data_IF_899560916146
#
_entry.id   IF_899560916146
#
_cell.length_a   1.000
_cell.length_b   1.000
_cell.length_c   1.000
_cell.angle_alpha   90.00
_cell.angle_beta   90.00
_cell.angle_gamma   90.00
#
_symmetry.space_group_name_H-M   'P 1'
#
loop_
_entity.id
_entity.type
_entity.pdbx_description
1 polymer ?
#
# COMPACT_ATOMS: atom_id res chain seq x y z
N UNK A 1 1.68 -34.03 49.23
CA UNK A 1 0.76 -35.12 48.18
C UNK A 1 0.64 -34.24 46.81
N UNK A 2 1.64 -34.52 46.24
CA UNK A 2 1.82 -33.87 44.54
C UNK A 2 1.04 -34.50 43.86
N UNK A 3 0.24 -33.08 42.77
CA UNK A 3 -0.81 -33.49 42.15
C UNK A 3 -0.49 -32.76 40.61
N UNK A 4 0.46 -32.67 39.85
CA UNK A 4 0.92 -32.09 38.67
C UNK A 4 -0.50 -32.66 37.28
N UNK A 5 -1.16 -32.04 36.79
CA UNK A 5 -1.52 -32.63 35.44
C UNK A 5 -1.52 -31.70 34.65
N UNK A 6 -0.85 -31.74 33.31
CA UNK A 6 -0.41 -31.63 32.09
C UNK A 6 -1.46 -30.33 31.59
N UNK A 7 -0.90 -29.72 30.67
CA UNK A 7 -1.49 -28.64 29.53
C UNK A 7 -1.61 -29.30 28.41
N UNK A 8 -2.87 -28.68 27.82
CA UNK A 8 -3.14 -29.23 26.63
C UNK A 8 -3.39 -27.30 26.29
N UNK A 9 -2.35 -27.12 25.39
CA UNK A 9 -2.67 -26.23 24.24
C UNK A 9 -3.51 -26.15 22.83
N UNK A 10 -4.80 -25.50 22.70
CA UNK A 10 -5.47 -25.95 21.60
C UNK A 10 -4.95 -25.21 20.28
N UNK A 11 -4.17 -25.72 19.36
CA UNK A 11 -3.55 -25.17 18.31
C UNK A 11 -4.56 -25.83 17.55
N UNK A 12 -4.67 -24.49 16.55
CA UNK A 12 -4.98 -24.47 14.86
C UNK A 12 -6.06 -24.19 14.50
N UNK A 13 -6.35 -23.04 13.59
CA UNK A 13 -7.57 -22.79 13.04
C UNK A 13 -7.45 -23.81 11.47
N UNK A 14 -9.05 -24.39 11.52
CA UNK A 14 -9.30 -25.36 10.26
C UNK A 14 -8.97 -24.01 8.52
N UNK A 15 -7.85 -24.42 8.04
CA UNK A 15 -7.85 -23.43 7.06
C UNK A 15 -9.16 -23.95 6.13
N UNK A 16 -10.15 -23.37 5.86
CA UNK A 16 -11.02 -23.80 4.89
C UNK A 16 -10.67 -23.86 2.85
N UNK A 17 -9.59 -24.57 2.59
CA UNK A 17 -9.67 -24.18 1.35
C UNK A 17 -10.75 -23.44 0.16
N UNK A 18 -10.03 -22.94 -0.64
CA UNK A 18 -10.85 -22.39 -1.51
C UNK A 18 -12.03 -22.86 -2.24
N UNK A 19 -13.04 -22.57 -2.38
CA UNK A 19 -14.41 -23.49 -3.02
C UNK A 19 -14.42 -23.03 -4.62
N UNK A 20 -13.68 -21.96 -4.94
CA UNK A 20 -13.30 -22.37 -6.52
C UNK A 20 -11.85 -22.66 -6.28
N UNK A 21 -10.76 -22.09 -6.11
CA UNK A 21 -9.45 -22.76 -6.17
C UNK A 21 -8.76 -24.36 -5.63
N UNK A 22 -10.15 -24.48 -4.74
CA UNK A 22 -9.72 -25.90 -3.78
C UNK A 22 -8.18 -25.90 -3.20
N UNK A 23 -6.98 -24.88 -3.08
CA UNK A 23 -6.15 -24.93 -2.56
C UNK A 23 -6.16 -24.35 -0.85
N UNK A 24 -5.25 -25.36 -0.07
CA UNK A 24 -5.73 -24.64 1.16
C UNK A 24 -4.12 -23.35 1.12
N UNK A 25 -4.39 -22.29 2.22
CA UNK A 25 -4.41 -20.85 2.13
C UNK A 25 -2.37 -20.75 2.02
N UNK A 26 -1.51 -21.40 1.53
CA UNK A 26 -0.27 -21.71 1.65
C UNK A 26 0.83 -21.12 0.88
N UNK A 27 0.33 -21.29 -0.74
CA UNK A 27 0.80 -20.75 -1.70
C UNK A 27 0.10 -19.76 -3.02
N UNK A 28 0.05 -18.68 -2.06
CA UNK A 28 -0.26 -17.42 -3.11
C UNK A 28 0.85 -16.52 -2.84
N UNK A 29 1.97 -16.72 -2.06
CA UNK A 29 3.20 -15.56 -2.04
C UNK A 29 3.66 -16.11 -3.22
N UNK A 30 3.44 -16.01 -4.67
CA UNK A 30 4.35 -15.46 -5.51
C UNK A 30 4.98 -14.17 -6.04
N UNK A 31 6.25 -13.96 -4.44
CA UNK A 31 7.34 -13.15 -4.61
C UNK A 31 8.07 -13.46 -5.91
N UNK A 32 7.47 -12.98 -6.91
CA UNK A 32 8.27 -12.58 -8.69
C UNK A 32 9.34 -11.00 -8.35
N UNK A 33 10.54 -11.83 -7.86
CA UNK A 33 11.39 -10.53 -7.44
C UNK A 33 11.72 -9.40 -8.34
N UNK A 34 10.67 -9.58 -9.78
CA UNK A 34 10.95 -8.50 -10.78
C UNK A 34 9.51 -7.16 -10.52
N UNK A 35 8.66 -7.54 -10.03
CA UNK A 35 7.85 -6.53 -9.85
C UNK A 35 7.95 -5.14 -8.51
N UNK A 36 9.38 -4.98 -8.10
CA UNK A 36 9.22 -3.69 -7.02
C UNK A 36 8.53 -2.47 -7.34
N UNK A 37 8.86 -2.35 -8.33
CA UNK A 37 8.96 -0.96 -9.00
C UNK A 37 7.26 -0.34 -8.96
N UNK A 38 6.23 0.02 -8.04
CA UNK A 38 4.65 0.36 -8.61
C UNK A 38 4.45 1.08 -9.92
N UNK A 39 5.17 1.71 -10.54
CA UNK A 39 5.13 2.90 -11.95
C UNK A 39 4.94 1.22 -13.02
N UNK A 40 5.48 0.03 -12.72
CA UNK A 40 5.60 -1.01 -13.72
C UNK A 40 4.07 -1.86 -13.46
N UNK A 41 3.61 -1.60 -12.11
CA UNK A 41 2.58 -2.39 -11.72
C UNK A 41 1.15 -1.71 -12.22
N UNK A 42 1.39 -0.26 -12.22
CA UNK A 42 0.11 0.13 -12.65
C UNK A 42 0.12 1.17 -13.94
N UNK A 43 0.65 0.31 -14.59
CA UNK A 43 0.88 0.57 -16.30
C UNK A 43 0.97 2.09 -16.63
N UNK A 44 1.37 3.06 -16.03
CA UNK A 44 1.10 4.67 -16.26
C UNK A 44 2.59 4.61 -17.30
N UNK A 45 2.47 5.30 -18.38
CA UNK A 45 3.41 5.66 -19.11
C UNK A 45 4.85 6.42 -17.94
N UNK A 46 5.94 5.86 -18.60
CA UNK A 46 6.95 6.93 -18.33
C UNK A 46 7.23 7.55 -19.15
N UNK A 47 6.72 8.52 -19.55
CA UNK A 47 6.28 9.69 -20.63
C UNK A 47 6.32 11.01 -19.22
N UNK A 48 6.44 11.40 -18.29
CA UNK A 48 7.15 12.59 -17.95
C UNK A 48 8.45 13.19 -17.30
N UNK A 49 9.73 12.31 -17.89
CA UNK A 49 10.84 12.88 -17.70
C UNK A 49 11.15 14.03 -18.04
N UNK A 50 10.84 15.34 -17.14
CA UNK A 50 11.31 16.51 -17.00
C UNK A 50 13.13 16.33 -17.06
N UNK A 51 13.71 16.67 -18.15
CA UNK A 51 15.10 16.32 -18.07
C UNK A 51 15.36 17.12 -17.70
N UNK A 52 16.32 16.53 -16.31
CA UNK A 52 17.23 17.53 -15.03
C UNK A 52 18.58 16.23 -14.89
N UNK A 53 19.61 16.91 -14.90
CA UNK A 53 20.87 15.92 -15.30
C UNK A 53 21.24 15.45 -13.93
N UNK A 54 21.80 14.52 -14.77
CA UNK A 54 22.56 13.64 -13.28
C UNK A 54 23.79 14.54 -12.79
N UNK A 55 22.96 14.61 -11.24
CA UNK A 55 24.30 14.67 -10.13
C UNK A 55 23.66 14.28 -8.92
N UNK A 56 22.61 13.22 -9.00
CA UNK A 56 22.56 12.67 -7.99
C UNK A 56 23.22 11.70 -6.54
N UNK A 57 23.88 12.94 -5.74
CA UNK A 57 24.82 12.63 -4.79
C UNK A 57 24.23 11.28 -3.43
N UNK A 58 25.12 10.16 -3.36
CA UNK A 58 25.20 9.04 -2.84
C UNK A 58 24.05 8.62 -1.47
N UNK A 59 23.26 9.28 -1.25
CA UNK A 59 22.20 9.34 -0.40
C UNK A 59 21.00 8.61 -0.37
N UNK A 60 20.96 8.14 -2.17
CA UNK A 60 20.03 6.97 -2.79
C UNK A 60 20.55 5.81 -2.53
N UNK A 61 21.79 5.43 -2.19
CA UNK A 61 22.20 4.05 -2.09
C UNK A 61 21.97 3.01 -0.82
N UNK A 62 21.02 3.76 0.29
CA UNK A 62 21.05 3.20 1.96
C UNK A 62 19.41 2.73 1.71
N UNK A 63 18.81 3.40 1.17
CA UNK A 63 17.03 2.78 0.70
C UNK A 63 17.18 2.25 -0.66
N UNK A 64 16.35 0.90 0.03
CA UNK A 64 15.38 -0.04 -1.02
C UNK A 64 14.79 0.91 -2.03
N UNK A 65 14.13 1.68 -1.32
CA UNK A 65 13.30 2.79 -2.16
C UNK A 65 13.24 4.22 -1.13
N UNK A 66 13.25 5.09 -2.29
CA UNK A 66 12.65 6.85 -1.77
C UNK A 66 11.61 7.19 -2.38
N UNK A 67 10.99 8.02 -1.84
CA UNK A 67 9.53 9.14 -2.64
C UNK A 67 10.39 9.67 -3.69
N UNK A 68 9.78 9.75 -4.53
CA UNK A 68 9.99 10.28 -5.94
C UNK A 68 10.01 11.95 -5.55
N UNK A 69 11.27 12.75 -6.46
CA UNK A 69 11.21 14.17 -7.06
C UNK A 69 11.93 14.82 -5.37
N UNK A 70 11.91 14.01 -3.88
CA UNK A 70 12.99 14.68 -2.86
C UNK A 70 14.27 14.81 -3.23
N UNK A 71 14.96 16.22 -2.82
CA UNK A 71 16.05 16.31 -2.53
C UNK A 71 16.59 15.28 -1.21
N UNK A 72 17.86 14.34 -1.11
CA UNK A 72 18.25 14.12 -0.15
C UNK A 72 18.53 14.29 1.51
N UNK A 73 18.45 15.28 1.53
CA UNK A 73 18.14 16.02 3.26
C UNK A 73 16.89 15.50 3.29
N UNK A 74 15.91 15.75 2.31
CA UNK A 74 14.37 15.68 2.80
C UNK A 74 13.76 14.01 2.93
N UNK A 75 14.28 13.13 2.13
CA UNK A 75 14.53 11.80 1.99
C UNK A 75 14.94 11.65 3.45
N UNK A 76 15.61 11.44 3.66
CA UNK A 76 16.18 11.20 5.47
C UNK A 76 14.66 11.89 6.64
N UNK A 77 14.51 13.64 6.26
CA UNK A 77 13.83 14.08 7.34
C UNK A 77 11.91 13.31 6.95
N UNK A 78 12.31 12.97 5.88
CA UNK A 78 10.59 12.04 5.38
C UNK A 78 11.08 10.57 6.46
N UNK A 79 11.70 9.83 6.28
CA UNK A 79 12.24 8.82 6.99
C UNK A 79 12.48 8.43 8.67
N UNK A 80 13.03 9.67 8.93
CA UNK A 80 13.21 10.04 10.35
C UNK A 80 11.80 10.54 10.75
N UNK A 81 10.69 10.65 10.52
CA UNK A 81 9.12 10.62 10.79
C UNK A 81 8.56 8.57 11.13
N UNK A 82 8.71 8.18 10.27
CA UNK A 82 8.50 7.06 10.61
C UNK A 82 9.16 5.77 11.52
N UNK A 83 8.49 5.01 11.69
CA UNK A 83 8.93 3.72 12.76
C UNK A 83 10.40 3.17 12.12
N UNK A 84 11.23 2.87 12.87
CA UNK A 84 12.88 2.65 12.56
C UNK A 84 12.60 1.25 11.80
N UNK A 85 11.73 0.19 12.31
CA UNK A 85 11.45 -1.11 11.43
C UNK A 85 10.61 -1.23 10.25
N UNK A 86 10.35 0.00 9.59
CA UNK A 86 9.30 0.44 8.33
C UNK A 86 10.24 1.27 7.71
N UNK A 87 11.17 1.58 8.22
CA UNK A 87 12.15 2.19 7.02
C UNK A 87 12.90 1.35 5.88
N UNK A 88 12.40 1.77 4.31
CA UNK A 88 13.58 0.60 3.68
C UNK A 88 14.43 0.80 3.34
N UNK A 89 15.34 0.47 4.45
CA UNK A 89 16.89 0.60 4.38
C UNK A 89 17.29 -0.97 3.75
N UNK A 90 18.20 -0.90 2.73
CA UNK A 90 18.91 -1.88 2.37
C UNK A 90 19.32 -3.21 3.49
N UNK A 91 18.59 -4.68 2.82
CA UNK A 91 18.79 -5.72 3.68
C UNK A 91 18.56 -5.49 5.24
N UNK A 92 17.07 -4.83 5.56
CA UNK A 92 16.63 -3.97 6.56
C UNK A 92 15.72 -5.01 7.09
N UNK A 93 14.64 -4.98 8.51
CA UNK A 93 13.61 -5.56 8.97
C UNK A 93 12.49 -4.39 7.97
N UNK A 94 13.09 -3.06 7.62
CA UNK A 94 12.12 -2.04 7.31
C UNK A 94 11.52 -2.30 5.50
N UNK A 95 12.96 -2.86 4.55
CA UNK A 95 12.89 -3.28 3.43
C UNK A 95 11.42 -4.50 3.22
N UNK A 96 12.00 -5.89 4.23
CA UNK A 96 11.38 -6.64 3.80
C UNK A 96 9.21 -6.33 4.26
N UNK A 97 9.51 -5.77 5.08
CA UNK A 97 8.19 -4.87 5.49
C UNK A 97 7.85 -4.16 4.24
N UNK A 98 8.50 -3.38 3.78
CA UNK A 98 8.03 -2.64 2.62
C UNK A 98 7.47 -3.82 1.15
N UNK A 99 7.87 -4.78 0.97
CA UNK A 99 7.92 -5.54 0.05
C UNK A 99 6.57 -6.58 0.39
N UNK A 100 6.67 -6.58 1.95
CA UNK A 100 5.11 -7.84 2.53
C UNK A 100 4.03 -6.76 2.11
N UNK A 101 4.30 -5.30 2.27
CA UNK A 101 3.12 -4.12 2.18
C UNK A 101 2.22 -4.17 0.83
N UNK A 102 3.42 -4.19 -0.12
CA UNK A 102 2.98 -4.13 -1.63
C UNK A 102 2.56 -4.87 -2.14
N UNK A 103 2.34 -6.40 -1.49
CA UNK A 103 1.58 -7.67 -1.89
C UNK A 103 0.53 -7.70 -1.41
N UNK A 104 0.47 -7.21 -0.20
CA UNK A 104 -0.69 -6.63 1.11
C UNK A 104 -1.48 -6.06 0.47
N UNK A 105 -1.38 -4.83 0.31
CA UNK A 105 -2.12 -3.64 0.20
C UNK A 105 -2.44 -3.59 -1.90
N UNK A 106 -1.58 -3.94 -2.01
CA UNK A 106 -1.65 -4.01 -3.53
C UNK A 106 -1.53 -5.16 -4.15
N UNK A 107 -2.74 -5.91 -4.47
CA UNK A 107 -3.08 -7.26 -5.06
C UNK A 107 -3.11 -7.51 -6.39
N UNK A 108 -2.27 -7.98 -7.24
CA UNK A 108 -2.01 -7.91 -8.54
C UNK A 108 -3.96 -8.72 -9.27
N UNK A 109 -4.22 -9.07 -8.06
CA UNK A 109 -5.67 -9.89 -8.78
C UNK A 109 -6.50 -8.69 -9.06
N UNK A 110 -6.53 -7.73 -8.26
CA UNK A 110 -6.97 -6.17 -8.42
C UNK A 110 -6.88 -4.96 -9.30
N UNK A 111 -5.90 -5.73 -9.78
CA UNK A 111 -5.04 -4.25 -10.74
C UNK A 111 -4.67 -5.28 -12.32
N UNK A 112 -5.41 -6.05 -12.67
CA UNK A 112 -5.40 -7.07 -14.23
C UNK A 112 -5.78 -7.96 -14.31
N UNK A 113 -6.95 -8.58 -15.01
CA UNK A 113 -7.71 -9.81 -15.62
C UNK A 113 -6.57 -10.90 -15.02
N UNK A 114 -5.26 -10.67 -15.81
CA UNK A 114 -4.36 -11.36 -16.74
C UNK A 114 -4.03 -12.14 -15.09
N UNK A 115 -4.38 -11.48 -14.12
CA UNK A 115 -3.93 -11.85 -12.67
C UNK A 115 -5.08 -12.96 -11.62
N UNK A 116 -5.98 -12.51 -12.28
CA UNK A 116 -7.36 -13.71 -11.74
C UNK A 116 -7.08 -14.60 -12.15
N UNK A 117 -6.98 -15.92 -11.67
CA UNK A 117 -7.10 -17.34 -11.75
C UNK A 117 -8.52 -18.17 -11.76
N UNK A 118 -9.12 -17.23 -11.54
CA UNK A 118 -10.57 -18.37 -11.14
C UNK A 118 -11.56 -17.25 -11.00
N UNK A 119 -11.53 -15.93 -11.94
CA UNK A 119 -12.83 -15.14 -12.56
C UNK A 119 -13.47 -15.51 -13.85
N UNK A 120 -14.52 -16.28 -14.08
CA UNK A 120 -15.09 -16.29 -14.56
C UNK A 120 -15.25 -15.41 -15.97
N UNK A 121 -15.26 -15.75 -17.42
CA UNK A 121 -15.24 -14.82 -18.36
C UNK A 121 -16.46 -13.80 -18.58
N UNK A 122 -17.52 -14.28 -17.62
CA UNK A 122 -18.77 -13.90 -17.62
C UNK A 122 -19.20 -12.81 -16.48
N UNK A 123 -17.87 -12.64 -16.03
CA UNK A 123 -17.53 -11.62 -14.72
C UNK A 123 -16.61 -10.56 -15.36
N UNK A 124 -15.96 -10.55 -16.20
CA UNK A 124 -14.88 -9.68 -16.84
C UNK A 124 -15.05 -8.32 -16.60
N UNK A 125 -16.35 -8.15 -17.45
CA UNK A 125 -17.13 -7.16 -17.48
C UNK A 125 -17.30 -6.22 -16.37
N UNK A 126 -18.02 -6.74 -15.52
CA UNK A 126 -18.06 -6.23 -13.93
C UNK A 126 -16.66 -6.44 -13.45
N UNK A 127 -15.54 -6.98 -13.50
CA UNK A 127 -14.07 -6.53 -13.15
C UNK A 127 -13.27 -5.44 -13.91
N UNK A 128 -13.86 -5.18 -14.80
CA UNK A 128 -13.27 -3.85 -15.49
C UNK A 128 -13.98 -2.61 -15.47
N UNK A 129 -15.35 -2.70 -14.58
CA UNK A 129 -16.17 -1.82 -14.58
C UNK A 129 -15.53 -1.18 -12.71
N UNK A 130 -15.47 -2.43 -11.99
CA UNK A 130 -14.24 -2.38 -11.16
C UNK A 130 -13.61 -1.18 -11.06
N UNK A 131 -12.41 -2.02 -11.81
CA UNK A 131 -11.07 -1.17 -12.20
C UNK A 131 -11.43 -0.08 -12.48
N UNK A 132 -12.11 0.57 -13.19
CA UNK A 132 -12.53 1.87 -14.30
C UNK A 132 -12.71 2.77 -12.66
N UNK A 133 -13.88 2.54 -12.65
CA UNK A 133 -14.42 3.13 -11.28
C UNK A 133 -14.02 3.67 -9.86
N UNK A 134 -12.84 2.29 -9.59
CA UNK A 134 -11.09 2.78 -8.48
C UNK A 134 -10.99 3.83 -9.22
N UNK A 135 -10.12 3.56 -10.39
CA UNK A 135 -8.85 3.96 -11.19
C UNK A 135 -9.12 5.70 -11.24
N UNK A 136 -10.72 6.07 -11.79
CA UNK A 136 -11.14 7.23 -12.00
C UNK A 136 -11.80 8.15 -10.66
N UNK A 137 -12.58 7.53 -10.01
CA UNK A 137 -13.35 7.59 -8.55
C UNK A 137 -12.59 7.94 -7.09
N UNK A 138 -11.73 6.78 -6.89
CA UNK A 138 -11.31 6.78 -5.62
C UNK A 138 -9.62 6.20 -5.60
N UNK A 139 -8.95 5.74 -6.83
CA UNK A 139 -7.64 6.17 -6.66
C UNK A 139 -6.87 7.22 -6.46
N UNK A 140 -6.29 7.89 -6.14
CA UNK A 140 -4.97 8.69 -5.76
C UNK A 140 -3.65 8.32 -5.24
N UNK A 141 -2.63 9.14 -6.58
CA UNK A 141 -1.40 8.85 -6.13
C UNK A 141 -0.86 9.96 -5.13
N UNK A 142 -0.56 9.94 -3.86
CA UNK A 142 -0.43 10.92 -2.98
C UNK A 142 1.32 11.25 -3.78
N UNK A 143 1.37 12.69 -3.24
CA UNK A 143 3.23 13.27 -3.33
C UNK A 143 3.37 14.05 -2.07
N UNK A 144 5.20 13.84 -1.79
CA UNK A 144 5.54 14.63 -0.34
C UNK A 144 5.81 15.86 -0.64
N UNK A 145 5.33 16.82 -0.37
CA UNK A 145 5.58 18.31 -0.50
C UNK A 145 6.92 17.99 1.00
N UNK A 146 8.09 18.78 0.39
CA UNK A 146 9.18 18.99 0.99
C UNK A 146 9.30 20.19 1.87
N UNK A 147 8.44 21.08 2.10
CA UNK A 147 8.01 22.22 2.85
C UNK A 147 6.87 22.76 3.16
N UNK A 148 6.28 22.87 3.98
CA UNK A 148 4.85 23.20 4.60
C UNK A 148 5.14 25.22 4.00
N UNK A 149 4.19 25.82 3.49
CA UNK A 149 4.41 27.05 3.12
C UNK A 149 4.06 28.15 4.57
N UNK A 150 2.75 27.10 5.22
CA UNK A 150 2.31 27.74 6.34
C UNK A 150 2.39 26.80 7.52
N UNK A 151 1.83 26.91 8.64
CA UNK A 151 1.84 26.23 9.26
C UNK A 151 0.06 25.20 9.05
N UNK A 152 0.16 24.16 9.45
CA UNK A 152 -1.41 22.95 9.14
C UNK A 152 -1.18 22.36 10.26
N UNK A 153 -2.69 21.41 10.29
CA UNK A 153 -2.64 20.66 11.11
C UNK A 153 -3.10 18.82 10.36
N UNK A 154 -2.58 18.42 10.70
CA UNK A 154 -2.56 16.51 10.00
C UNK A 154 -4.12 16.24 10.32
N UNK A 155 -4.69 15.55 9.10
CA UNK A 155 -5.46 15.09 9.18
C UNK A 155 -5.80 13.97 9.83
N UNK A 156 -5.20 12.95 10.46
CA UNK A 156 -5.04 12.04 10.85
C UNK A 156 -5.07 12.13 12.35
N UNK A 157 -3.71 12.54 12.56
CA UNK A 157 -3.57 12.76 14.44
C UNK A 157 -4.26 13.87 15.07
N UNK A 158 -4.58 14.94 14.16
CA UNK A 158 -4.63 16.58 14.68
C UNK A 158 -3.79 17.12 15.18
N UNK A 159 -2.96 16.90 15.25
CA UNK A 159 -1.25 16.86 15.62
C UNK A 159 -1.16 18.64 14.57
N UNK A 160 -0.22 20.12 15.03
CA UNK A 160 0.42 20.68 14.60
C UNK A 160 1.49 20.75 13.80
N UNK A 161 1.46 20.87 12.33
CA UNK A 161 2.91 20.59 11.44
C UNK A 161 3.38 22.65 11.09
N UNK A 162 4.35 22.38 11.58
CA UNK A 162 5.09 23.71 11.25
C UNK A 162 5.02 23.91 9.77
N UNK A 163 5.53 25.49 9.72
CA UNK A 163 6.02 26.00 8.45
C UNK A 163 7.40 25.65 7.75
N UNK A 164 7.53 24.68 6.88
CA UNK A 164 9.22 24.08 6.42
C UNK A 164 8.88 22.55 6.70
N UNK A 165 8.14 21.92 7.42
CA UNK A 165 8.12 20.66 7.76
C UNK A 165 7.38 19.89 6.16
N UNK A 166 7.99 18.66 6.10
CA UNK A 166 7.37 17.45 4.97
C UNK A 166 6.48 17.35 5.22
N UNK A 167 5.71 17.35 4.08
CA UNK A 167 4.01 16.81 4.62
C UNK A 167 3.42 15.47 3.15
N UNK A 168 2.93 14.72 3.57
CA UNK A 168 2.00 14.03 2.33
C UNK A 168 1.24 14.92 2.28
N UNK A 169 0.73 15.12 0.32
CA UNK A 169 -0.55 15.48 -0.07
C UNK A 169 -0.83 14.59 -0.58
N UNK A 170 -2.39 14.50 -0.27
CA UNK A 170 -3.34 13.65 -1.22
C UNK A 170 -4.10 14.53 -2.19
N UNK A 171 -4.42 15.06 -3.54
CA UNK A 171 -5.01 15.71 -4.41
C UNK A 171 -6.70 15.15 -4.45
N UNK A 172 -7.05 14.02 -4.55
CA UNK A 172 -8.45 13.85 -4.30
C UNK A 172 -8.94 13.72 -2.90
N UNK A 173 -8.33 13.70 -2.19
CA UNK A 173 -8.61 14.32 -0.84
C UNK A 173 -9.16 15.25 -0.64
N UNK A 174 -8.19 16.22 -0.94
CA UNK A 174 -8.24 17.77 -0.93
C UNK A 174 -6.79 18.24 -1.40
N UNK A 175 -6.38 18.94 -2.18
CA UNK A 175 -5.17 19.69 -1.98
C UNK A 175 -4.56 20.57 -1.12
N UNK A 176 -5.35 21.25 -0.02
CA UNK A 176 -4.96 21.81 1.18
C UNK A 176 -4.56 20.20 2.42
N UNK A 177 -5.02 19.50 2.55
CA UNK A 177 -5.02 18.46 3.54
C UNK A 177 -3.74 17.59 3.62
N UNK A 178 -3.32 17.69 4.47
CA UNK A 178 -1.56 17.43 4.65
C UNK A 178 -1.72 16.02 5.68
N UNK A 179 -1.01 15.57 5.57
CA UNK A 179 -0.66 13.98 6.76
C UNK A 179 1.23 14.54 7.42
N UNK A 180 1.45 14.26 8.56
CA UNK A 180 2.59 13.40 8.71
C UNK A 180 3.00 12.33 7.88
N UNK A 181 3.91 11.79 7.37
CA UNK A 181 4.92 10.98 7.26
C UNK A 181 3.96 9.60 7.70
N UNK A 182 4.03 9.29 9.05
CA UNK A 182 3.60 8.29 9.96
C UNK A 182 2.31 8.04 10.12
N UNK A 183 1.48 9.30 9.80
CA UNK A 183 -0.38 9.51 10.06
C UNK A 183 -0.99 8.88 8.65
N UNK A 184 0.09 8.90 7.28
CA UNK A 184 -0.48 8.24 5.78
C UNK A 184 -0.59 7.20 5.73
N UNK A 185 -1.52 6.65 6.62
CA UNK A 185 -2.43 5.09 6.85
C UNK A 185 -3.40 4.39 6.40
N UNK A 186 -3.43 3.73 5.92
CA UNK A 186 -5.06 2.76 5.61
C UNK A 186 -6.09 2.66 6.91
N UNK A 187 -7.41 3.47 6.74
CA UNK A 187 -8.27 3.51 7.82
C UNK A 187 -9.19 2.20 8.42
N UNK A 188 -8.68 0.94 8.24
CA UNK A 188 -8.68 -0.04 8.14
C UNK A 188 -7.71 -0.94 8.94
N UNK A 189 -6.51 -0.92 8.27
CA UNK A 189 -5.34 -2.05 9.03
C UNK A 189 -4.74 -1.01 9.49
N UNK A 190 -4.57 0.44 9.42
CA UNK A 190 -3.49 1.03 9.86
C UNK A 190 -1.79 1.09 9.36
N UNK A 191 -1.58 0.12 8.90
CA UNK A 191 -0.81 0.29 8.06
C UNK A 191 -0.38 1.36 7.13
N UNK A 192 1.42 1.62 7.06
CA UNK A 192 1.70 3.05 5.79
C UNK A 192 1.15 2.67 4.24
N UNK A 193 0.21 3.21 3.60
CA UNK A 193 0.29 3.29 2.41
C UNK A 193 1.38 3.51 1.08
N UNK A 194 1.56 2.16 1.03
CA UNK A 194 3.29 2.55 0.37
C UNK A 194 3.20 3.31 -0.64
N UNK A 195 4.57 3.43 -1.30
CA UNK A 195 4.34 4.39 -2.48
C UNK A 195 3.50 5.13 -2.89
N UNK A 196 2.27 5.67 -2.06
CA UNK A 196 1.69 6.85 -2.18
C UNK A 196 0.75 6.09 -3.07
N UNK A 197 0.18 5.45 -3.32
CA UNK A 197 -0.73 4.90 -3.53
C UNK A 197 -1.73 4.36 -2.81
N UNK A 198 -2.89 5.17 -3.05
CA UNK A 198 -4.16 4.53 -2.10
C UNK A 198 -5.55 4.86 -2.55
N UNK A 199 -6.47 5.05 -2.33
CA UNK A 199 -7.99 4.95 -2.27
C UNK A 199 -8.92 5.78 -1.46
N UNK A 200 -9.09 7.00 -2.10
CA UNK A 200 -10.42 8.30 -0.98
C UNK A 200 -11.63 7.27 -1.43
N UNK A 201 -12.15 6.98 -0.25
CA UNK A 201 -14.11 7.08 -0.25
C UNK A 201 -14.25 7.79 1.38
N UNK A 202 -15.24 8.48 1.17
CA UNK A 202 -16.20 9.24 2.28
C UNK A 202 -14.72 9.76 2.71
N UNK A 203 -14.17 10.53 2.12
CA UNK A 203 -13.09 11.48 3.35
C UNK A 203 -12.37 10.53 4.31
N UNK A 204 -12.40 9.32 3.77
CA UNK A 204 -10.85 8.54 4.62
C UNK A 204 -9.88 7.55 3.58
N UNK A 205 -9.60 7.46 4.21
CA UNK A 205 -7.95 6.91 2.96
C UNK A 205 -7.73 5.26 3.19
N UNK A 206 -7.75 4.27 2.55
CA UNK A 206 -7.71 2.78 2.00
C UNK A 206 -6.32 2.57 1.29
N UNK A 207 -5.85 1.74 1.50
CA UNK A 207 -5.22 0.81 0.47
C UNK A 207 -6.28 0.21 -0.18
N UNK A 208 -5.28 -0.06 -1.55
CA UNK A 208 -6.50 -0.66 -2.59
C UNK A 208 -7.01 -2.10 -2.43
N UNK A 209 -6.23 -2.72 -1.35
CA UNK A 209 -6.83 -3.84 -0.71
C UNK A 209 -8.49 -3.96 -0.34
N UNK A 210 -8.38 -3.37 0.65
CA UNK A 210 -9.32 -2.91 2.15
C UNK A 210 -10.48 -2.28 1.13
N UNK A 211 -10.11 -1.23 -0.03
CA UNK A 211 -11.43 -0.25 -0.78
C UNK A 211 -11.99 -1.48 -1.20
N UNK A 212 -11.49 -2.56 -2.33
CA UNK A 212 -12.00 -3.51 -2.88
C UNK A 212 -12.80 -4.21 -1.83
N UNK A 213 -12.29 -4.24 -0.77
CA UNK A 213 -13.29 -5.18 -0.05
C UNK A 213 -14.54 -4.25 0.74
N UNK A 214 -14.39 -3.17 0.69
CA UNK A 214 -15.60 -2.71 0.85
C UNK A 214 -16.49 -2.66 -0.25
N UNK A 215 -16.71 -2.92 -1.54
CA UNK A 215 -17.48 -2.95 -2.87
C UNK A 215 -17.84 -4.78 -3.06
N UNK A 216 -16.98 -5.51 -2.83
CA UNK A 216 -17.21 -7.08 -2.77
C UNK A 216 -16.42 -8.19 -1.77
N UNK A 217 -16.55 -8.88 -1.35
CA UNK A 217 -16.07 -9.51 -0.40
C UNK A 217 -14.77 -10.19 -0.73
N UNK A 218 -13.31 -10.65 -0.17
CA UNK A 218 -12.36 -11.28 -0.89
C UNK A 218 -12.90 -13.09 -0.33
N UNK A 219 -12.11 -13.54 -1.50
CA UNK A 219 -12.34 -15.21 -0.70
C UNK A 219 -10.84 -15.84 -0.45
N UNK A 220 -11.12 -15.83 1.27
CA UNK A 220 -9.94 -16.33 2.37
C UNK A 220 -9.26 -17.20 1.97
N UNK A 221 -9.37 -17.72 0.85
CA UNK A 221 -8.32 -18.97 0.46
C UNK A 221 -7.08 -18.34 -0.66
N UNK A 222 -8.04 -17.79 -1.50
CA UNK A 222 -7.08 -17.15 -3.07
C UNK A 222 -7.20 -15.50 -2.95
N UNK A 223 -7.89 -15.23 -1.89
CA UNK A 223 -7.49 -13.48 -1.47
C UNK A 223 -7.45 -12.51 -2.91
N UNK A 224 -8.45 -12.95 -4.04
CA UNK A 224 -9.24 -12.40 -4.81
C UNK A 224 -10.44 -12.04 -4.31
N UNK A 225 -11.06 -10.62 -5.22
CA UNK A 225 -12.28 -10.22 -4.66
C UNK A 225 -13.43 -10.91 -5.57
N UNK A 226 -14.43 -11.48 -4.69
CA UNK A 226 -15.66 -12.06 -4.93
C UNK A 226 -16.04 -11.79 -5.91
N UNK A 227 -16.21 -11.13 -6.96
CA UNK A 227 -16.70 -11.05 -8.14
C UNK A 227 -17.94 -11.73 -8.70
N UNK A 228 -18.93 -12.04 -7.96
CA UNK A 228 -20.44 -12.45 -8.03
C UNK A 228 -21.83 -12.33 -7.78
N UNK A 229 -22.81 -12.27 -8.58
CA UNK A 229 -23.96 -11.66 -8.64
C UNK A 229 -24.26 -10.59 -8.09
#
# INVERSE_FOLDING_TARGET
MTTAFAARGKRRSDSKACKNCKNPNQNHTIIEENLLHIQNRLGIPTDAQCSCKESQKESHKVYAWTPPGLPADKIDEYFAQLPNNKVPRWKSPGEQYREKQLVLQLPKQDLALAYCRHLDRLHHKSFEDFVNMRNELALDIAYIREYLDKQNECAKCRGTMLKGDVAVIAPKFGESVCWHPACFVCSTCDELLVDLTHCVKERKLYCERHFAEQIKPRCSACDEVSIKV
#
